data_IF_875936727217
#
_entry.id   IF_875936727217
#
_cell.length_a   1.000
_cell.length_b   1.000
_cell.length_c   1.000
_cell.angle_alpha   90.00
_cell.angle_beta   90.00
_cell.angle_gamma   90.00
#
_symmetry.space_group_name_H-M   'P 1'
#
loop_
_entity.id
_entity.type
_entity.pdbx_description
1 polymer ?
#
# COMPACT_ATOMS: atom_id res chain seq x y z
N UNK A 1 -1.10 -51.64 -8.88
CA UNK A 1 -1.46 -50.71 -7.25
C UNK A 1 -1.98 -51.63 -5.90
N UNK A 2 -1.48 -51.60 -4.97
CA UNK A 2 -2.19 -52.31 -3.68
C UNK A 2 -3.74 -51.47 -2.77
N UNK A 3 -4.44 -52.36 -2.92
CA UNK A 3 -5.86 -51.63 -2.68
C UNK A 3 -5.75 -50.67 -1.19
N UNK A 4 -4.97 -50.75 -0.55
CA UNK A 4 -4.30 -49.94 0.57
C UNK A 4 -4.30 -48.74 0.30
N UNK A 5 -3.00 -48.59 -1.13
CA UNK A 5 -2.54 -47.09 -1.32
C UNK A 5 -3.66 -46.67 -2.45
N UNK A 6 -5.12 -47.25 -3.19
CA UNK A 6 -5.76 -46.73 -3.26
C UNK A 6 -6.97 -46.12 -2.66
N UNK A 7 -7.29 -46.89 -1.06
CA UNK A 7 -8.21 -46.21 -0.52
C UNK A 7 -7.39 -44.69 0.44
N UNK A 8 -5.90 -44.96 0.83
CA UNK A 8 -5.29 -43.81 0.87
C UNK A 8 -5.44 -42.47 -0.05
N UNK A 9 -5.23 -42.59 -1.12
CA UNK A 9 -5.59 -41.73 -2.43
C UNK A 9 -7.06 -41.39 -2.37
N UNK A 10 -8.01 -42.14 -2.55
CA UNK A 10 -9.49 -42.08 -1.97
C UNK A 10 -9.54 -40.44 -1.21
N UNK A 11 -8.97 -41.23 -0.12
CA UNK A 11 -8.90 -40.39 1.34
C UNK A 11 -8.48 -39.00 1.26
N UNK A 12 -7.12 -39.08 0.66
CA UNK A 12 -6.48 -37.65 0.28
C UNK A 12 -6.92 -36.78 -0.59
N UNK A 13 -7.93 -37.12 -1.67
CA UNK A 13 -8.53 -36.67 -2.90
C UNK A 13 -9.81 -35.93 -1.74
N UNK A 14 -10.84 -36.65 -1.22
CA UNK A 14 -11.55 -36.11 -0.21
C UNK A 14 -11.17 -35.05 0.62
N UNK A 15 -10.55 -34.67 1.41
CA UNK A 15 -9.71 -33.83 2.07
C UNK A 15 -9.49 -32.70 1.24
N UNK A 16 -8.67 -32.86 0.06
CA UNK A 16 -8.17 -31.97 -0.36
C UNK A 16 -9.32 -30.87 -1.36
N UNK A 17 -10.12 -31.82 -2.01
CA UNK A 17 -11.51 -31.47 -2.51
C UNK A 17 -12.50 -30.27 -1.53
N UNK A 18 -12.69 -30.83 -0.22
CA UNK A 18 -12.69 -30.16 0.97
C UNK A 18 -12.34 -28.88 1.31
N UNK A 19 -11.17 -29.10 1.44
CA UNK A 19 -10.28 -27.78 1.51
C UNK A 19 -10.61 -27.06 0.87
N UNK A 20 -10.46 -26.76 -0.73
CA UNK A 20 -10.42 -26.39 -1.94
C UNK A 20 -11.96 -25.26 -1.55
N UNK A 21 -13.43 -26.37 -1.24
CA UNK A 21 -14.34 -25.71 -1.31
C UNK A 21 -14.00 -24.84 -0.03
N UNK A 22 -14.02 -25.30 0.79
CA UNK A 22 -13.76 -24.53 1.87
C UNK A 22 -13.23 -22.55 1.92
N UNK A 23 -11.97 -22.85 1.08
CA UNK A 23 -11.09 -22.09 0.48
C UNK A 23 -11.80 -21.05 -0.36
N UNK A 24 -12.81 -21.67 -1.47
CA UNK A 24 -13.64 -21.09 -2.87
C UNK A 24 -14.41 -20.09 -1.69
N UNK A 25 -15.05 -21.02 -0.95
CA UNK A 25 -16.30 -20.02 -0.23
C UNK A 25 -15.51 -19.06 0.41
N UNK A 26 -15.08 -18.92 1.09
CA UNK A 26 -13.96 -17.78 2.13
C UNK A 26 -13.33 -16.62 0.85
N UNK A 27 -12.82 -17.05 -0.11
CA UNK A 27 -12.45 -16.64 -1.31
C UNK A 27 -13.69 -15.51 -1.66
N UNK A 28 -14.80 -16.24 -2.13
CA UNK A 28 -16.10 -15.53 -2.75
C UNK A 28 -16.70 -14.60 -1.53
N UNK A 29 -16.87 -14.61 -0.28
CA UNK A 29 -16.96 -13.96 0.64
C UNK A 29 -16.33 -12.67 0.72
N UNK A 30 -14.93 -13.12 0.89
CA UNK A 30 -13.98 -11.90 0.88
C UNK A 30 -14.12 -10.63 -0.39
N UNK A 31 -14.34 -11.43 -1.77
CA UNK A 31 -15.03 -10.78 -2.92
C UNK A 31 -16.29 -9.97 -3.19
N UNK A 32 -17.11 -10.81 -2.14
CA UNK A 32 -18.25 -10.17 -1.98
C UNK A 32 -18.07 -9.11 -0.81
N UNK A 33 -17.28 -8.38 -0.30
CA UNK A 33 -17.13 -7.78 1.08
C UNK A 33 -16.29 -6.50 0.33
N UNK A 34 -15.32 -6.95 -0.40
CA UNK A 34 -14.63 -5.98 -0.98
C UNK A 34 -15.46 -5.74 -2.14
N UNK A 35 -16.39 -5.38 -2.76
CA UNK A 35 -17.42 -5.10 -3.90
C UNK A 35 -18.11 -4.04 -2.73
N UNK A 36 -18.54 -4.96 -1.86
CA UNK A 36 -19.70 -3.88 -0.89
C UNK A 36 -18.42 -2.83 -0.25
N UNK A 37 -16.87 -2.84 -0.02
CA UNK A 37 -16.29 -1.49 0.70
C UNK A 37 -16.20 -0.62 -1.15
N UNK A 38 -15.66 -1.13 -2.16
CA UNK A 38 -16.04 -0.55 -3.58
C UNK A 38 -17.11 0.37 -3.93
N UNK A 39 -18.42 0.22 -3.72
CA UNK A 39 -19.88 0.14 -4.02
C UNK A 39 -19.95 1.28 -2.40
N UNK A 40 -19.87 1.30 -1.35
CA UNK A 40 -19.77 2.69 -0.45
C UNK A 40 -18.72 3.37 -0.94
N UNK A 41 -17.83 3.02 -1.47
CA UNK A 41 -16.81 4.10 -1.70
C UNK A 41 -16.87 4.98 -2.66
N UNK A 42 -17.71 4.89 -3.33
CA UNK A 42 -18.41 5.06 -4.48
C UNK A 42 -19.41 5.97 -4.23
N UNK A 43 -19.97 5.37 -3.47
CA UNK A 43 -21.55 6.36 -3.19
C UNK A 43 -21.15 7.64 -1.97
N UNK A 44 -19.74 7.36 -0.66
CA UNK A 44 -18.88 7.88 -0.44
C UNK A 44 -18.38 9.45 -1.67
N UNK A 45 -17.76 9.19 -2.17
CA UNK A 45 -17.30 9.78 -3.47
C UNK A 45 -17.88 10.64 -4.14
N UNK A 46 -19.51 9.90 -4.58
CA UNK A 46 -20.46 10.78 -5.39
C UNK A 46 -21.36 11.68 -4.48
N UNK A 47 -21.28 11.46 -2.66
CA UNK A 47 -21.85 12.42 -1.95
C UNK A 47 -21.11 13.36 -1.55
N UNK A 48 -19.23 13.24 -1.89
CA UNK A 48 -18.88 14.18 -2.08
C UNK A 48 -18.47 15.37 -2.85
N UNK A 49 -19.59 15.10 -4.27
CA UNK A 49 -19.47 15.74 -5.23
C UNK A 49 -20.93 16.46 -5.45
N UNK A 50 -22.01 16.03 -4.38
CA UNK A 50 -23.31 16.79 -4.25
C UNK A 50 -23.63 18.10 -3.42
N UNK A 51 -22.59 18.70 -3.68
CA UNK A 51 -22.04 20.44 -2.71
C UNK A 51 -22.24 21.08 -3.52
N UNK A 52 -23.44 21.98 -3.94
CA UNK A 52 -23.71 22.74 -4.91
C UNK A 52 -22.57 24.50 -4.60
N UNK A 53 -21.93 24.77 -5.39
CA UNK A 53 -21.00 25.78 -5.28
C UNK A 53 -19.53 25.61 -5.05
N UNK A 54 -18.70 26.56 -5.64
CA UNK A 54 -18.57 27.50 -6.45
C UNK A 54 -17.19 26.81 -7.25
N UNK A 55 -17.33 27.44 -8.99
CA UNK A 55 -16.20 27.62 -10.02
C UNK A 55 -14.91 27.27 -9.35
N UNK A 56 -13.91 26.16 -10.40
CA UNK A 56 -14.55 26.22 -11.75
C UNK A 56 -13.37 25.40 -12.56
N UNK A 57 -13.98 24.78 -13.93
CA UNK A 57 -12.73 24.01 -14.72
C UNK A 57 -13.19 22.49 -15.04
N UNK A 58 -13.87 22.24 -15.07
CA UNK A 58 -13.68 20.75 -15.99
C UNK A 58 -13.50 21.47 -17.01
N UNK A 59 -13.37 19.80 -18.24
CA UNK A 59 -13.82 18.46 -18.47
C UNK A 59 -12.97 17.88 -18.96
N UNK A 60 -13.72 16.63 -18.88
CA UNK A 60 -13.71 14.81 -19.83
C UNK A 60 -12.15 13.98 -19.71
N UNK A 61 -12.63 13.18 -18.80
CA UNK A 61 -13.33 12.19 -19.37
C UNK A 61 -12.00 11.11 -20.20
N UNK A 62 -11.17 9.89 -19.43
CA UNK A 62 -11.81 8.53 -19.54
C UNK A 62 -10.75 7.49 -18.84
N UNK A 63 -11.76 6.28 -18.13
CA UNK A 63 -11.70 5.11 -18.07
C UNK A 63 -9.93 4.35 -18.02
N UNK A 64 -9.91 3.29 -16.95
CA UNK A 64 -8.74 3.05 -16.73
C UNK A 64 -7.98 3.03 -15.44
N UNK A 65 -8.03 1.48 -14.86
CA UNK A 65 -6.77 1.16 -13.73
C UNK A 65 -6.25 2.36 -13.29
N UNK A 66 -5.74 2.98 -12.24
CA UNK A 66 -4.75 3.54 -12.00
C UNK A 66 -4.82 5.11 -11.22
N UNK A 67 -4.99 5.73 -9.98
CA UNK A 67 -4.66 6.72 -9.51
C UNK A 67 -5.89 7.74 -9.58
N UNK A 68 -6.09 8.25 -8.19
CA UNK A 68 -6.49 8.72 -7.28
C UNK A 68 -6.05 8.86 -6.32
N UNK A 69 -4.82 9.85 -5.88
CA UNK A 69 -3.75 10.41 -5.37
C UNK A 69 -4.76 11.46 -5.23
N UNK A 70 -5.04 12.25 -3.34
CA UNK A 70 -5.39 13.29 -2.78
C UNK A 70 -6.53 13.17 -1.56
N UNK A 71 -6.37 12.87 -0.42
CA UNK A 71 -7.10 12.66 1.09
C UNK A 71 -6.55 12.19 1.95
N UNK A 72 -6.73 12.38 2.88
CA UNK A 72 -6.76 11.15 4.30
C UNK A 72 -8.30 10.33 4.17
N UNK A 73 -8.24 9.18 4.51
CA UNK A 73 -9.12 8.25 4.64
C UNK A 73 -9.74 8.47 5.69
N UNK A 74 -11.21 8.04 6.33
CA UNK A 74 -11.10 8.22 7.36
C UNK A 74 -10.62 7.40 8.40
N UNK A 75 -10.08 7.95 9.81
CA UNK A 75 -9.08 7.19 10.04
C UNK A 75 -7.80 7.70 10.19
N UNK A 76 -7.08 7.71 9.30
CA UNK A 76 -5.84 8.19 8.84
C UNK A 76 -5.00 9.83 9.31
N UNK A 77 -3.68 8.92 10.06
CA UNK A 77 -3.02 10.10 10.44
C UNK A 77 -2.50 10.84 9.37
N UNK A 78 -2.79 11.80 8.57
CA UNK A 78 -1.78 12.94 7.88
C UNK A 78 -0.60 13.42 8.24
N UNK A 79 0.60 13.01 7.83
CA UNK A 79 2.41 13.80 8.74
C UNK A 79 2.72 14.26 7.49
N UNK A 80 2.62 15.51 7.50
CA UNK A 80 3.74 16.01 6.45
C UNK A 80 5.39 15.81 6.54
N UNK A 81 5.64 15.50 5.77
CA UNK A 81 7.21 15.50 5.49
C UNK A 81 7.68 17.00 4.83
N UNK A 82 8.35 17.55 6.07
CA UNK A 82 8.31 19.47 5.60
C UNK A 82 10.37 19.13 5.44
N UNK A 83 10.95 20.17 4.69
CA UNK A 83 12.19 20.63 4.82
C UNK A 83 12.23 21.61 6.19
N UNK A 84 13.49 21.79 6.20
CA UNK A 84 13.74 23.19 7.54
C UNK A 84 13.04 23.92 7.36
N UNK A 85 12.81 24.79 6.63
CA UNK A 85 12.21 25.96 5.54
C UNK A 85 10.73 25.68 5.69
N UNK A 86 10.06 24.25 6.01
CA UNK A 86 8.60 24.41 6.03
C UNK A 86 8.15 23.90 4.80
N UNK A 87 8.99 23.61 3.37
CA UNK A 87 8.63 23.44 2.75
C UNK A 87 8.04 21.69 2.26
N UNK A 88 6.82 21.85 1.59
CA UNK A 88 6.18 20.36 1.22
C UNK A 88 6.75 19.53 0.37
N UNK A 89 7.18 18.16 0.81
CA UNK A 89 8.02 17.30 0.05
C UNK A 89 6.84 16.32 -0.33
N UNK A 90 6.43 15.91 0.58
CA UNK A 90 5.38 14.70 0.88
C UNK A 90 4.35 14.70 2.42
N UNK A 91 3.03 13.91 2.03
CA UNK A 91 2.67 13.48 3.13
C UNK A 91 2.61 12.25 2.92
N UNK A 92 2.51 11.59 4.25
CA UNK A 92 2.55 10.02 4.60
C UNK A 92 1.35 9.86 5.79
N UNK A 93 0.46 8.80 4.93
CA UNK A 93 -0.67 8.61 5.39
C UNK A 93 -0.41 7.48 6.73
N UNK A 94 -0.92 7.56 7.69
CA UNK A 94 -0.95 6.57 8.68
C UNK A 94 -2.28 5.73 9.04
N UNK A 95 -2.73 4.86 8.59
CA UNK A 95 -3.68 4.15 8.91
C UNK A 95 -3.32 2.86 9.58
N UNK A 96 -4.47 1.98 9.95
CA UNK A 96 -4.19 0.65 11.21
C UNK A 96 -3.37 -0.42 10.85
N UNK A 97 -3.17 -0.12 9.65
CA UNK A 97 -2.48 -1.29 9.46
C UNK A 97 -1.74 -0.95 7.91
N UNK A 98 -1.18 0.11 7.40
CA UNK A 98 -0.65 0.87 6.14
C UNK A 98 -0.18 1.90 6.41
N UNK A 99 1.23 2.42 5.81
CA UNK A 99 1.44 3.34 5.45
C UNK A 99 1.44 3.67 3.89
N UNK A 100 0.60 4.98 4.10
CA UNK A 100 0.83 5.67 2.47
C UNK A 100 1.57 6.59 2.17
N UNK A 101 2.27 7.07 1.71
CA UNK A 101 3.65 8.41 1.39
C UNK A 101 3.08 8.75 -0.09
N UNK A 102 2.57 9.91 -0.37
CA UNK A 102 2.45 10.90 -1.46
C UNK A 102 2.91 12.19 -1.66
N UNK A 103 4.06 12.39 -2.30
CA UNK A 103 4.82 13.17 -2.86
C UNK A 103 3.86 14.40 -3.32
N UNK A 104 4.30 15.57 -2.76
CA UNK A 104 3.75 16.68 -3.07
C UNK A 104 3.68 16.87 -4.52
N UNK A 105 2.34 17.33 -5.51
CA UNK A 105 2.03 17.32 -6.64
C UNK A 105 3.26 18.21 -7.52
N UNK A 106 3.54 19.51 -6.89
CA UNK A 106 4.78 20.33 -7.43
C UNK A 106 6.15 19.74 -7.25
N UNK A 107 6.20 18.62 -6.65
CA UNK A 107 7.55 18.31 -6.73
C UNK A 107 7.97 16.31 -7.45
N UNK A 108 8.63 16.78 -8.22
CA UNK A 108 8.99 15.42 -9.40
C UNK A 108 10.18 14.28 -8.11
N UNK A 109 10.07 13.66 -8.20
CA UNK A 109 10.85 12.50 -7.26
C UNK A 109 11.41 11.54 -8.10
N UNK A 110 12.35 10.98 -8.60
CA UNK A 110 12.51 10.08 -9.20
C UNK A 110 12.54 8.47 -8.34
N UNK A 111 12.44 7.39 -9.17
CA UNK A 111 12.77 6.39 -8.57
C UNK A 111 13.68 5.59 -8.32
N UNK A 112 14.63 6.37 -9.28
CA UNK A 112 16.09 5.71 -9.50
C UNK A 112 17.13 6.67 -8.48
N UNK A 113 16.60 7.36 -8.00
CA UNK A 113 17.31 8.26 -6.87
C UNK A 113 18.23 7.11 -5.80
N UNK A 114 19.44 7.74 -5.65
CA UNK A 114 19.97 6.76 -4.83
C UNK A 114 19.54 6.76 -3.40
N UNK A 115 18.70 7.98 -3.01
CA UNK A 115 18.25 7.95 -1.72
C UNK A 115 17.22 7.59 -1.78
N UNK A 116 16.17 7.32 -2.50
CA UNK A 116 14.56 6.75 -3.04
C UNK A 116 15.43 4.97 -2.87
N UNK A 117 16.15 4.48 -3.74
CA UNK A 117 16.77 3.10 -3.56
C UNK A 117 17.44 2.48 -2.13
N UNK A 118 17.77 3.52 -1.12
CA UNK A 118 18.03 3.52 -0.03
C UNK A 118 17.08 3.14 0.65
N UNK A 119 16.07 4.16 0.41
CA UNK A 119 14.65 3.45 1.01
C UNK A 119 13.98 1.88 0.73
N UNK A 120 14.01 1.80 -0.23
CA UNK A 120 13.44 0.70 -0.60
C UNK A 120 14.14 -0.86 0.07
N UNK A 121 15.64 -0.32 -0.05
CA UNK A 121 16.57 -1.42 0.36
C UNK A 121 15.75 -1.68 1.85
N UNK A 122 15.97 -0.39 2.94
CA UNK A 122 15.44 -0.03 4.07
C UNK A 122 14.01 -1.46 4.38
N UNK A 123 12.89 -0.79 2.93
CA UNK A 123 11.56 -1.24 3.26
C UNK A 123 11.73 -3.33 3.13
N UNK A 124 12.76 -3.47 2.03
CA UNK A 124 12.88 -4.86 1.97
C UNK A 124 13.42 -5.80 2.99
N UNK A 125 14.55 -4.61 3.76
CA UNK A 125 15.28 -5.31 5.06
C UNK A 125 14.37 -5.58 6.23
N UNK A 126 13.38 -4.81 6.53
CA UNK A 126 11.59 -5.18 7.42
C UNK A 126 11.08 -6.53 6.54
N UNK A 127 10.85 -6.55 5.58
CA UNK A 127 10.34 -7.68 4.68
C UNK A 127 11.40 -8.82 5.38
N UNK A 128 12.30 -8.98 4.71
CA UNK A 128 13.30 -10.13 5.43
C UNK A 128 13.30 -10.60 6.84
N UNK A 129 13.05 -9.68 7.69
CA UNK A 129 13.14 -9.53 9.05
C UNK A 129 12.00 -10.45 9.43
N UNK A 130 10.59 -10.18 8.66
CA UNK A 130 9.46 -10.74 9.07
C UNK A 130 9.23 -11.82 8.47
N UNK A 131 9.79 -12.04 7.02
CA UNK A 131 9.83 -13.56 6.75
C UNK A 131 10.63 -14.37 7.59
N UNK A 132 11.75 -14.15 8.18
CA UNK A 132 12.49 -14.78 8.89
C UNK A 132 11.72 -15.21 10.82
N UNK A 133 10.97 -14.11 10.84
CA UNK A 133 10.04 -14.14 12.46
C UNK A 133 8.46 -15.37 11.57
N UNK A 134 8.04 -15.38 10.56
CA UNK A 134 7.18 -16.20 9.52
C UNK A 134 7.61 -17.81 10.17
N UNK A 135 9.16 -17.72 9.52
CA UNK A 135 9.89 -19.12 9.28
C UNK A 135 10.11 -19.25 11.04
N UNK A 136 10.12 -18.25 12.06
CA UNK A 136 10.11 -19.15 13.29
C UNK A 136 9.01 -19.24 13.95
N UNK A 137 7.79 -18.94 13.43
CA UNK A 137 6.00 -19.23 13.84
C UNK A 137 5.88 -18.45 14.60
N UNK A 138 6.54 -17.15 14.96
CA UNK A 138 6.40 -15.92 15.47
C UNK A 138 5.37 -14.65 14.89
N UNK A 139 5.27 -14.76 13.52
CA UNK A 139 4.48 -14.25 12.77
C UNK A 139 3.92 -14.55 11.34
N UNK A 140 2.17 -14.01 11.38
CA UNK A 140 1.89 -14.59 10.14
C UNK A 140 2.01 -14.13 8.86
N UNK A 141 2.08 -15.24 7.59
CA UNK A 141 2.45 -15.10 6.33
C UNK A 141 1.52 -13.66 5.94
N UNK A 142 0.96 -13.66 6.62
CA UNK A 142 -0.29 -12.37 6.22
C UNK A 142 -0.04 -11.15 7.23
N UNK A 143 1.08 -11.59 8.01
CA UNK A 143 1.68 -9.92 8.71
C UNK A 143 2.67 -9.81 8.31
N UNK A 144 3.38 -10.17 7.14
CA UNK A 144 4.50 -9.78 6.63
C UNK A 144 4.41 -8.44 5.97
N UNK A 145 5.42 -7.39 6.56
CA UNK A 145 5.59 -6.27 5.63
C UNK A 145 5.44 -6.19 4.44
N UNK A 146 4.60 -5.89 3.48
CA UNK A 146 4.57 -5.53 1.58
C UNK A 146 4.91 -3.97 1.35
N UNK A 147 5.21 -3.86 0.41
CA UNK A 147 4.90 -2.15 0.13
C UNK A 147 4.93 -2.24 -1.58
N UNK A 148 4.56 -1.45 -2.29
CA UNK A 148 4.18 -1.34 -3.40
C UNK A 148 4.53 0.37 -3.79
N UNK A 149 5.26 0.08 -4.94
CA UNK A 149 5.77 1.65 -5.33
C UNK A 149 5.07 2.07 -6.91
N UNK A 150 3.97 3.01 -6.75
CA UNK A 150 3.57 3.67 -7.60
C UNK A 150 3.79 4.62 -8.41
N UNK A 151 4.86 4.68 -9.56
CA UNK A 151 5.38 5.42 -10.13
C UNK A 151 5.19 5.43 -11.61
N UNK A 152 5.65 6.97 -12.29
CA UNK A 152 4.99 7.05 -13.59
C UNK A 152 6.21 7.23 -14.35
N UNK A 153 6.80 6.40 -14.93
CA UNK A 153 8.08 6.13 -15.90
C UNK A 153 9.17 6.10 -14.48
N UNK A 154 9.66 6.78 -14.36
CA UNK A 154 10.79 7.41 -12.98
C UNK A 154 10.02 8.06 -12.46
N UNK A 155 9.05 8.50 -12.16
CA UNK A 155 8.30 9.87 -11.34
C UNK A 155 7.32 8.83 -10.51
N UNK A 156 8.08 9.13 -8.64
CA UNK A 156 7.49 8.89 -7.85
C UNK A 156 6.22 8.88 -7.82
N UNK A 157 5.16 8.46 -7.91
CA UNK A 157 3.59 9.17 -7.58
C UNK A 157 3.12 9.25 -5.71
N UNK A 158 3.13 7.17 -5.39
CA UNK A 158 2.98 6.52 -4.32
C UNK A 158 3.70 5.72 -4.14
N UNK A 159 3.81 5.74 -2.49
CA UNK A 159 4.18 4.44 -1.61
C UNK A 159 3.43 3.82 -0.67
N UNK A 160 2.75 2.66 -0.72
CA UNK A 160 1.91 2.40 -0.38
C UNK A 160 2.61 0.74 0.37
N UNK A 161 2.92 0.71 2.07
CA UNK A 161 3.44 -0.33 2.79
C UNK A 161 2.46 -0.66 3.71
N UNK A 162 2.28 -2.20 3.57
CA UNK A 162 0.96 -2.68 4.76
C UNK A 162 1.94 -3.76 5.58
N UNK A 163 0.95 -3.85 6.61
CA UNK A 163 1.60 -4.30 7.59
C UNK A 163 2.29 -3.94 8.27
N UNK A 164 2.63 -2.58 8.41
CA UNK A 164 3.26 -1.52 9.39
C UNK A 164 3.23 -1.55 11.20
N UNK A 165 3.81 -1.87 11.71
CA UNK A 165 4.16 -2.46 13.14
C UNK A 165 3.54 -0.77 13.43
N UNK A 166 3.21 -0.50 14.65
CA UNK A 166 2.86 1.01 15.12
C UNK A 166 4.25 1.12 16.09
N UNK A 167 5.33 0.80 16.35
CA UNK A 167 6.55 0.76 16.90
C UNK A 167 7.24 1.34 15.41
N UNK A 168 7.34 0.60 14.15
CA UNK A 168 8.19 1.07 12.87
C UNK A 168 7.81 2.29 12.50
N UNK A 169 6.21 2.60 12.67
CA UNK A 169 5.88 4.37 12.00
C UNK A 169 6.63 5.40 12.07
N UNK A 170 7.50 5.18 13.14
CA UNK A 170 8.69 6.77 13.82
C UNK A 170 9.74 6.39 12.47
N UNK A 171 9.83 5.32 13.00
CA UNK A 171 11.43 4.64 12.23
C UNK A 171 11.20 5.46 10.62
N UNK A 172 9.85 4.71 10.30
CA UNK A 172 9.67 5.05 8.61
C UNK A 172 9.25 6.31 8.74
N UNK A 173 8.85 7.05 9.37
CA UNK A 173 8.40 8.46 8.95
C UNK A 173 10.09 9.20 8.93
N UNK A 174 10.64 8.72 9.73
CA UNK A 174 11.93 9.66 10.17
C UNK A 174 13.02 9.38 8.75
N UNK A 175 12.66 8.29 8.24
CA UNK A 175 13.72 7.83 6.83
C UNK A 175 13.29 8.21 5.76
N UNK A 176 11.63 8.25 6.03
CA UNK A 176 10.68 8.47 4.59
C UNK A 176 11.24 10.42 4.70
N UNK A 177 11.07 11.06 5.81
CA UNK A 177 11.97 12.42 5.39
C UNK A 177 13.00 12.75 5.29
N UNK A 178 14.13 12.06 5.77
CA UNK A 178 14.95 11.76 5.04
C UNK A 178 15.13 11.65 3.41
N UNK A 179 14.52 10.74 2.85
CA UNK A 179 14.30 10.58 1.91
C UNK A 179 14.41 11.25 0.76
N UNK A 180 13.06 11.84 1.08
CA UNK A 180 12.51 13.05 0.36
C UNK A 180 13.12 14.47 0.24
N UNK A 181 13.44 14.51 1.31
CA UNK A 181 14.94 15.40 1.58
C UNK A 181 15.61 15.81 1.14
N UNK A 182 16.40 14.77 1.03
CA UNK A 182 17.80 14.42 -0.07
C UNK A 182 17.74 14.43 -1.40
N UNK A 183 16.37 13.87 -1.74
CA UNK A 183 15.95 13.96 -3.16
C UNK A 183 16.06 15.01 -3.83
N UNK A 184 14.99 16.15 -3.06
CA UNK A 184 14.67 17.81 -2.85
C UNK A 184 16.38 18.45 -3.22
N UNK A 185 17.07 17.80 -1.98
CA UNK A 185 18.31 18.79 -2.05
C UNK A 185 19.49 18.30 -3.19
N UNK A 186 19.03 17.28 -3.77
CA UNK A 186 19.70 16.53 -4.94
C UNK A 186 19.43 17.20 -6.07
N UNK A 187 18.14 17.49 -6.25
CA UNK A 187 17.35 17.79 -7.18
C UNK A 187 17.52 19.05 -8.00
N UNK A 188 18.10 20.30 -7.00
CA UNK A 188 18.48 21.57 -7.40
C UNK A 188 19.57 21.87 -8.12
N UNK A 189 19.41 22.36 -9.04
CA UNK A 189 20.89 22.85 -10.03
C UNK A 189 21.07 24.25 -9.07
N UNK A 190 22.23 24.13 -9.09
CA UNK A 190 23.21 24.94 -8.04
C UNK A 190 23.33 26.66 -8.77
#
# INVERSE_FOLDING_TARGET
MSEEKVKRLARLREILARRVGELEEELAGLKELLSFVEELLKELSFRKLSLPGEAGGGPAEVEGAQGEVGGPGPGESALPLTTVEGELLATMYVGPKYVRIVPAEDKVFQASSRPFRYFLRQLKGMQDRDASLVAEGKLSPDDVLSFNVIKEDDVVKEVLIKNVKPGDVKGLRSLARWTFRTMWEQGRPY
#
